data_IF_077463832876
#
_entry.id   IF_077463832876
#
_cell.length_a   1.000
_cell.length_b   1.000
_cell.length_c   1.000
_cell.angle_alpha   90.00
_cell.angle_beta   90.00
_cell.angle_gamma   90.00
#
_symmetry.space_group_name_H-M   'P 1'
#
loop_
_entity.id
_entity.type
_entity.pdbx_description
1 polymer ?
#
# COMPACT_ATOMS: atom_id res chain seq x y z
N UNK A 1 -33.84 10.30 14.93
CA UNK A 1 -32.99 9.90 14.51
C UNK A 1 -31.80 10.39 13.96
N UNK A 2 -30.51 10.66 14.63
CA UNK A 2 -29.03 11.00 13.84
C UNK A 2 -28.96 10.71 12.66
N UNK A 3 -28.61 11.91 11.77
CA UNK A 3 -28.54 11.38 10.43
C UNK A 3 -26.53 10.93 9.75
N UNK A 4 -26.71 9.63 10.10
CA UNK A 4 -25.11 9.53 9.53
C UNK A 4 -24.73 10.02 8.14
N UNK A 5 -23.66 10.99 8.63
CA UNK A 5 -23.21 11.52 7.06
C UNK A 5 -22.12 11.25 6.73
N UNK A 6 -21.73 10.57 5.85
CA UNK A 6 -20.35 9.99 5.24
C UNK A 6 -19.48 11.36 5.17
N UNK A 7 -18.55 11.32 5.45
CA UNK A 7 -17.40 12.83 5.22
C UNK A 7 -16.65 12.37 4.01
N UNK A 8 -17.29 12.71 2.49
CA UNK A 8 -16.49 12.62 1.81
C UNK A 8 -14.84 13.44 1.39
N UNK A 9 -15.22 14.11 2.04
CA UNK A 9 -13.61 15.10 2.18
C UNK A 9 -12.33 14.16 2.58
N UNK A 10 -12.65 13.50 3.76
CA UNK A 10 -11.65 12.36 4.42
C UNK A 10 -11.35 11.41 3.66
N UNK A 11 -12.63 10.71 2.81
CA UNK A 11 -13.00 9.36 2.46
C UNK A 11 -11.89 9.54 0.91
N UNK A 12 -11.86 11.01 -0.14
CA UNK A 12 -10.80 11.35 -0.80
C UNK A 12 -9.78 11.53 -0.68
N UNK A 13 -10.03 11.86 0.84
CA UNK A 13 -7.92 11.95 1.13
C UNK A 13 -7.29 10.91 1.81
N UNK A 14 -8.11 9.85 2.20
CA UNK A 14 -7.49 8.35 2.56
C UNK A 14 -7.45 8.02 1.41
N UNK A 15 -8.01 7.98 0.36
CA UNK A 15 -7.97 7.00 -0.67
C UNK A 15 -6.80 8.01 -2.20
N UNK A 16 -6.72 8.71 -2.02
CA UNK A 16 -5.57 9.31 -2.50
C UNK A 16 -4.51 9.27 -1.89
N UNK A 17 -4.42 9.53 -0.62
CA UNK A 17 -3.40 9.27 0.05
C UNK A 17 -2.48 7.92 0.01
N UNK A 18 -3.65 6.62 -0.27
CA UNK A 18 -3.24 5.09 0.09
C UNK A 18 -2.80 5.05 -1.44
N UNK A 19 -3.31 5.14 -2.38
CA UNK A 19 -2.85 5.26 -3.99
C UNK A 19 -1.68 5.66 -4.01
N UNK A 20 -1.45 6.98 -3.67
CA UNK A 20 0.26 7.53 -3.61
C UNK A 20 1.54 6.72 -2.97
N UNK A 21 0.98 6.41 -1.67
CA UNK A 21 1.66 5.35 -0.79
C UNK A 21 1.82 3.91 -1.96
N UNK A 22 0.93 3.14 -1.93
CA UNK A 22 1.02 1.85 -2.81
C UNK A 22 1.52 1.88 -3.77
N UNK A 23 1.80 2.59 -5.14
CA UNK A 23 2.27 2.81 -6.58
C UNK A 23 3.67 2.56 -5.38
N UNK A 24 4.14 4.15 -4.37
CA UNK A 24 5.64 4.28 -4.34
C UNK A 24 6.58 2.81 -3.73
N UNK A 25 5.68 2.33 -2.60
CA UNK A 25 5.68 0.53 -2.02
C UNK A 25 6.08 0.01 -2.84
N UNK A 26 5.15 -0.58 -3.80
CA UNK A 26 5.47 -1.76 -5.04
C UNK A 26 6.59 -1.21 -5.82
N UNK A 27 6.81 -0.23 -6.54
CA UNK A 27 7.60 0.60 -7.22
C UNK A 27 9.20 0.13 -6.81
N UNK A 28 9.24 0.47 -5.51
CA UNK A 28 10.12 0.16 -4.41
C UNK A 28 10.43 -0.83 -4.23
N UNK A 29 9.77 -1.98 -4.03
CA UNK A 29 9.68 -3.60 -4.02
C UNK A 29 9.95 -4.12 -4.98
N UNK A 30 9.60 -4.10 -6.38
CA UNK A 30 10.12 -4.74 -7.54
C UNK A 30 11.07 -4.35 -8.09
N UNK A 31 11.35 -2.89 -7.86
CA UNK A 31 13.20 -2.42 -8.23
C UNK A 31 14.50 -3.01 -6.87
N UNK A 32 14.06 -2.92 -6.03
CA UNK A 32 14.71 -3.78 -4.98
C UNK A 32 14.82 -5.67 -5.56
N UNK A 33 13.71 -6.26 -5.88
CA UNK A 33 13.67 -7.64 -5.71
C UNK A 33 14.26 -7.94 -7.31
N UNK A 34 14.25 -7.07 -8.27
CA UNK A 34 15.08 -7.12 -9.77
C UNK A 34 16.34 -6.32 -9.50
N UNK A 35 16.70 -5.71 -8.64
CA UNK A 35 18.03 -5.13 -8.13
C UNK A 35 19.64 -6.09 -7.34
N UNK A 36 18.45 -6.92 -6.29
CA UNK A 36 19.08 -8.07 -5.89
C UNK A 36 19.22 -9.24 -6.15
N UNK A 37 17.98 -9.59 -6.92
CA UNK A 37 18.98 -10.53 -8.15
C UNK A 37 19.54 -10.35 -8.84
N UNK A 38 19.76 -9.32 -9.52
CA UNK A 38 20.77 -9.33 -10.74
C UNK A 38 22.18 -8.84 -10.14
N UNK A 39 22.44 -8.57 -8.48
CA UNK A 39 23.38 -8.28 -8.26
C UNK A 39 24.22 -9.25 -7.85
N UNK A 40 23.47 -10.75 -7.17
CA UNK A 40 23.73 -12.12 -6.83
C UNK A 40 24.05 -12.62 -8.12
N UNK A 41 23.93 -12.41 -9.32
CA UNK A 41 23.71 -13.17 -10.65
C UNK A 41 22.55 -14.38 -10.73
N UNK A 42 21.55 -14.15 -9.93
CA UNK A 42 20.68 -15.39 -9.49
C UNK A 42 19.65 -16.18 -10.87
N UNK A 43 20.25 -15.57 -11.60
CA UNK A 43 19.46 -15.35 -13.28
C UNK A 43 17.57 -15.28 -12.81
N UNK A 44 16.62 -15.57 -13.93
CA UNK A 44 15.77 -14.81 -14.49
C UNK A 44 14.70 -15.37 -13.32
N UNK A 45 14.81 -16.70 -12.87
CA UNK A 45 13.84 -17.04 -12.23
C UNK A 45 13.90 -16.61 -10.60
N UNK A 46 15.05 -16.57 -10.15
CA UNK A 46 15.52 -15.92 -8.81
C UNK A 46 14.63 -14.32 -8.50
N UNK A 47 14.82 -13.66 -9.67
CA UNK A 47 14.68 -11.90 -9.93
C UNK A 47 12.84 -12.43 -10.06
N UNK A 48 12.27 -12.66 -10.61
CA UNK A 48 10.74 -12.87 -10.30
C UNK A 48 10.53 -13.50 -8.81
N UNK A 49 11.00 -14.57 -8.25
CA UNK A 49 11.02 -14.94 -6.77
C UNK A 49 11.14 -13.73 -6.02
N UNK A 50 12.46 -12.87 -6.11
CA UNK A 50 12.86 -11.85 -5.41
C UNK A 50 11.77 -10.69 -5.25
N UNK A 51 11.28 -10.20 -6.35
CA UNK A 51 9.95 -9.46 -6.87
C UNK A 51 8.69 -10.21 -6.20
N UNK A 52 8.42 -11.03 -6.49
CA UNK A 52 6.83 -11.84 -5.95
C UNK A 52 6.99 -11.61 -4.48
N UNK A 53 8.44 -12.26 -3.45
CA UNK A 53 8.80 -12.24 -2.05
C UNK A 53 8.17 -10.60 -1.82
N UNK A 54 8.91 -9.67 -2.40
CA UNK A 54 9.04 -8.18 -1.93
C UNK A 54 7.83 -7.28 -2.40
N UNK A 55 6.98 -7.81 -3.54
CA UNK A 55 5.83 -7.43 -3.55
C UNK A 55 4.83 -7.97 -2.60
N UNK A 56 4.89 -8.82 -2.01
CA UNK A 56 4.46 -9.31 -0.89
C UNK A 56 4.39 -8.64 0.19
N UNK A 57 5.44 -8.64 1.17
CA UNK A 57 6.16 -7.65 1.55
C UNK A 57 5.64 -6.07 1.36
N UNK A 58 5.43 -5.42 0.04
CA UNK A 58 4.80 -4.02 0.16
C UNK A 58 2.94 -4.45 0.15
N UNK A 59 2.89 -5.26 -0.24
CA UNK A 59 1.01 -5.34 -0.05
C UNK A 59 0.97 -5.57 1.64
N UNK A 60 1.89 -6.33 2.17
CA UNK A 60 1.12 -6.24 3.83
C UNK A 60 1.48 -4.82 4.76
N UNK A 61 2.58 -4.20 3.85
CA UNK A 61 2.72 -2.52 4.52
C UNK A 61 1.46 -2.08 4.12
N UNK A 62 1.12 -1.76 2.37
CA UNK A 62 -0.23 -0.93 2.41
C UNK A 62 -1.41 -1.93 3.44
N UNK A 63 -1.13 -2.95 3.66
CA UNK A 63 -3.16 -3.38 3.96
C UNK A 63 -2.55 -2.91 5.49
N UNK A 64 -1.50 -3.06 6.62
CA UNK A 64 -1.58 -2.47 7.90
C UNK A 64 -1.46 -0.99 7.24
N UNK A 65 -0.84 0.06 6.65
CA UNK A 65 -1.43 1.30 6.42
C UNK A 65 -2.94 1.57 6.37
N UNK A 66 -3.35 1.25 5.45
CA UNK A 66 -4.76 1.35 5.46
C UNK A 66 -5.59 1.35 6.28
N UNK A 67 -4.98 -0.13 7.33
CA UNK A 67 -6.00 -0.42 8.42
C UNK A 67 -5.88 0.77 9.45
N UNK A 68 -4.74 1.40 9.42
CA UNK A 68 -4.45 2.33 10.57
C UNK A 68 -4.98 3.93 9.97
N UNK A 69 -5.07 4.55 8.69
CA UNK A 69 -5.71 5.52 8.44
C UNK A 69 -6.91 5.70 8.52
N UNK A 70 -8.20 4.21 7.91
CA UNK A 70 -9.25 4.18 7.95
C UNK A 70 -9.58 3.60 10.01
N UNK A 71 -8.32 3.82 10.49
CA UNK A 71 -9.56 3.94 12.16
C UNK A 71 -9.07 4.94 12.82
N UNK A 72 -8.34 5.91 12.41
CA UNK A 72 -7.85 7.46 12.23
C UNK A 72 -8.74 8.51 11.92
N UNK A 73 -9.15 8.52 10.71
CA UNK A 73 -9.94 9.24 10.08
C UNK A 73 -11.27 8.35 10.33
N UNK A 74 -11.96 9.39 11.02
CA UNK A 74 -13.51 8.99 11.16
C UNK A 74 -14.12 9.48 9.74
N UNK A 75 -14.85 8.97 9.00
CA UNK A 75 -15.24 8.80 7.74
C UNK A 75 -16.87 8.97 7.94
N UNK A 76 -17.45 8.89 9.13
CA UNK A 76 -18.86 9.18 9.35
C UNK A 76 -18.57 10.27 10.23
N UNK A 77 -19.71 11.50 10.17
CA UNK A 77 -20.10 12.91 11.57
C UNK A 77 -21.43 11.98 12.16
N UNK A 78 -21.17 12.11 13.38
CA UNK A 78 -22.30 12.05 13.93
C UNK A 78 -22.64 13.42 14.69
N UNK A 79 -23.89 13.64 13.97
CA UNK A 79 -24.36 15.08 14.71
C UNK A 79 -24.25 14.77 16.04
#
# INVERSE_FOLDING_TARGET
MAGRHTNWRNLIMVTSFGILIAVELLGVALAAGWALAGLFELGTIFEYIMMAIFSVFAAYGIVNLMRRMLKIEHLTEVD
#
